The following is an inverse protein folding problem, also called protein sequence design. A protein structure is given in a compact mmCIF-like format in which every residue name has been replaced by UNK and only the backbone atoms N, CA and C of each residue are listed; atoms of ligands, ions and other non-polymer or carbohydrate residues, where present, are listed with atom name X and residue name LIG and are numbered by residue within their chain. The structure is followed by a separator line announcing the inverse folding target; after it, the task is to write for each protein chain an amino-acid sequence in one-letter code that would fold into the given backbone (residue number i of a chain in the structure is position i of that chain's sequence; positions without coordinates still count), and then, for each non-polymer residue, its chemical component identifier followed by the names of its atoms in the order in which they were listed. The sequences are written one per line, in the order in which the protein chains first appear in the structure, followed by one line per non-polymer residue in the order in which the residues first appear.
data_IF_558022511156
#
_entry.id   IF_558022511156
#
_cell.length_a   1.000
_cell.length_b   1.000
_cell.length_c   1.000
_cell.angle_alpha   90.00
_cell.angle_beta   90.00
_cell.angle_gamma   90.00
#
_symmetry.space_group_name_H-M   'P 1'
#
loop_
_entity.id
_entity.type
_entity.pdbx_description
1 polymer ?
#
# COMPACT_ATOMS: atom_id res chain seq x y z
N UNK A 1 -25.34 4.32 -23.84
CA UNK A 1 -24.05 3.73 -23.80
C UNK A 1 -23.07 4.13 -25.29
N UNK A 2 -22.00 5.03 -24.84
CA UNK A 2 -20.75 5.41 -25.63
C UNK A 2 -20.03 4.10 -26.38
N UNK A 3 -20.59 2.61 -26.27
CA UNK A 3 -20.02 1.63 -26.72
C UNK A 3 -20.04 1.40 -27.72
N UNK A 4 -18.85 1.37 -29.27
CA UNK A 4 -19.16 1.27 -30.37
C UNK A 4 -18.03 -0.23 -30.88
N UNK A 5 -18.19 -0.73 -31.72
CA UNK A 5 -17.91 -2.14 -32.23
C UNK A 5 -16.97 -1.39 -33.55
N UNK A 6 -16.03 -1.69 -33.70
CA UNK A 6 -15.44 -1.29 -34.73
C UNK A 6 -15.08 -2.33 -35.81
N UNK A 7 -16.02 -2.51 -37.07
CA UNK A 7 -16.52 -3.03 -38.32
C UNK A 7 -15.52 -3.92 -38.75
N UNK A 8 -14.08 -3.08 -38.84
CA UNK A 8 -12.79 -3.59 -39.71
C UNK A 8 -12.29 -5.05 -39.23
N UNK A 9 -12.42 -4.79 -37.96
CA UNK A 9 -11.32 -5.91 -36.98
C UNK A 9 -12.26 -6.32 -36.11
N UNK A 10 -13.76 -6.15 -35.85
CA UNK A 10 -14.46 -7.01 -34.92
C UNK A 10 -14.52 -6.79 -33.48
N UNK A 11 -13.09 -5.83 -33.29
CA UNK A 11 -12.82 -5.50 -31.78
C UNK A 11 -14.00 -3.86 -31.55
N UNK A 12 -13.97 -3.95 -30.20
CA UNK A 12 -14.68 -2.94 -29.66
C UNK A 12 -14.14 -1.71 -28.93
N UNK A 13 -14.60 -0.87 -29.40
CA UNK A 13 -13.95 0.84 -28.53
C UNK A 13 -15.30 1.63 -27.72
N UNK A 14 -14.66 2.39 -26.54
CA UNK A 14 -15.55 2.96 -25.86
C UNK A 14 -14.99 4.77 -25.65
N UNK A 15 -15.90 5.92 -25.59
CA UNK A 15 -15.67 6.91 -25.88
C UNK A 15 -16.02 7.81 -24.29
N UNK A 16 -15.47 7.99 -23.60
CA UNK A 16 -15.69 8.40 -22.45
C UNK A 16 -15.58 9.71 -22.04
N UNK A 17 -16.46 10.65 -21.74
CA UNK A 17 -16.26 12.28 -21.39
C UNK A 17 -16.27 12.25 -19.97
N UNK A 18 -15.15 12.85 -19.56
CA UNK A 18 -15.06 13.17 -17.93
C UNK A 18 -15.08 14.83 -17.90
N UNK A 19 -14.70 15.65 -16.53
CA UNK A 19 -14.32 16.63 -16.36
C UNK A 19 -13.25 16.55 -15.46
N UNK A 20 -12.16 17.21 -15.85
CA UNK A 20 -10.83 17.19 -15.76
C UNK A 20 -11.14 17.62 -14.05
N UNK A 21 -9.61 17.66 -13.32
CA UNK A 21 -9.61 18.50 -11.79
C UNK A 21 -9.66 19.90 -11.97
N UNK A 22 -9.70 20.41 -13.34
CA UNK A 22 -9.77 21.78 -13.44
C UNK A 22 -10.72 22.92 -14.30
N UNK A 23 -12.37 21.77 -14.51
CA UNK A 23 -13.54 21.73 -14.61
C UNK A 23 -13.74 21.46 -16.33
N UNK A 24 -12.65 21.33 -16.66
CA UNK A 24 -12.57 21.29 -18.60
C UNK A 24 -13.34 19.74 -18.96
N UNK A 25 -13.96 19.81 -19.73
CA UNK A 25 -14.63 18.62 -20.59
C UNK A 25 -13.61 18.13 -21.14
N UNK A 26 -13.26 16.52 -21.40
CA UNK A 26 -12.41 16.21 -22.12
C UNK A 26 -13.03 14.72 -22.04
N UNK A 27 -12.54 14.12 -23.23
CA UNK A 27 -13.01 13.10 -24.10
C UNK A 27 -11.60 11.91 -23.84
N UNK A 28 -11.79 11.02 -23.39
CA UNK A 28 -10.88 9.32 -23.22
C UNK A 28 -11.45 8.53 -24.42
N UNK A 29 -10.74 8.44 -25.17
CA UNK A 29 -10.59 7.13 -26.39
C UNK A 29 -9.94 5.69 -26.02
N UNK A 30 -10.43 4.81 -25.54
CA UNK A 30 -9.86 3.65 -25.65
C UNK A 30 -10.45 2.16 -26.72
N UNK A 31 -9.28 1.32 -27.46
CA UNK A 31 -9.80 0.92 -28.48
C UNK A 31 -9.08 -0.66 -28.03
N UNK A 32 -10.21 -1.79 -28.56
CA UNK A 32 -8.87 -2.99 -28.77
C UNK A 32 -9.96 -4.13 -27.71
N UNK A 33 -11.17 -3.63 -26.88
CA UNK A 33 -11.50 -4.65 -25.99
C UNK A 33 -12.05 -5.81 -27.33
N UNK A 34 -11.91 -7.06 -26.53
CA UNK A 34 -12.93 -8.50 -27.39
C UNK A 34 -13.91 -8.54 -27.28
N UNK A 35 -14.95 -8.13 -26.31
CA UNK A 35 -16.13 -8.28 -26.13
C UNK A 35 -16.21 -6.53 -25.79
N UNK A 36 -17.84 -6.50 -26.05
CA UNK A 36 -18.52 -5.72 -25.77
C UNK A 36 -18.59 -4.99 -23.96
N UNK A 37 -18.95 -6.40 -23.27
CA UNK A 37 -19.03 -6.83 -22.02
C UNK A 37 -17.33 -5.99 -21.32
N UNK A 38 -16.56 -6.73 -21.66
CA UNK A 38 -15.32 -5.65 -20.78
C UNK A 38 -15.05 -4.34 -21.38
N UNK A 39 -15.47 -3.61 -22.50
CA UNK A 39 -15.54 -2.00 -22.81
C UNK A 39 -16.74 -1.66 -22.16
N UNK A 40 -17.60 -1.92 -21.72
CA UNK A 40 -18.74 -1.46 -20.37
C UNK A 40 -18.27 -1.51 -19.44
N UNK A 41 -17.81 -2.58 -19.23
CA UNK A 41 -16.52 -2.63 -17.85
C UNK A 41 -15.91 -1.56 -17.55
N UNK A 42 -15.35 -1.14 -18.47
CA UNK A 42 -14.06 -0.31 -18.75
C UNK A 42 -14.19 1.20 -18.61
N UNK A 43 -15.77 1.05 -19.77
CA UNK A 43 -16.34 2.86 -19.69
C UNK A 43 -17.07 2.86 -17.92
N UNK A 44 -17.53 2.02 -17.30
CA UNK A 44 -18.49 1.72 -16.06
C UNK A 44 -17.00 2.32 -14.67
N UNK A 45 -16.04 1.77 -14.75
CA UNK A 45 -14.74 1.77 -14.22
C UNK A 45 -13.55 2.79 -14.47
N UNK A 46 -13.93 3.30 -16.02
CA UNK A 46 -13.15 5.21 -15.85
C UNK A 46 -13.83 6.01 -15.88
N UNK A 47 -15.52 5.70 -15.40
CA UNK A 47 -16.21 7.04 -14.80
C UNK A 47 -16.56 6.75 -13.54
N UNK A 48 -16.44 5.96 -12.67
CA UNK A 48 -16.36 6.01 -11.43
C UNK A 48 -14.76 6.52 -10.81
N UNK A 49 -14.16 6.32 -11.36
CA UNK A 49 -12.49 7.07 -11.25
C UNK A 49 -12.57 8.22 -11.45
N UNK A 50 -13.20 8.93 -12.30
CA UNK A 50 -13.66 10.17 -12.43
C UNK A 50 -15.01 10.70 -11.11
N UNK A 51 -15.65 9.90 -11.04
CA UNK A 51 -16.70 10.41 -10.27
C UNK A 51 -16.39 10.14 -8.54
N UNK A 52 -15.27 10.34 -8.16
CA UNK A 52 -14.89 10.06 -6.83
C UNK A 52 -16.06 8.87 -5.95
N UNK A 53 -16.43 7.89 -6.94
CA UNK A 53 -17.60 7.05 -6.64
C UNK A 53 -16.98 6.02 -5.75
N UNK A 54 -17.44 5.57 -4.92
CA UNK A 54 -17.02 4.28 -4.05
C UNK A 54 -17.28 3.13 -4.75
N UNK A 55 -18.17 2.97 -5.68
CA UNK A 55 -18.38 1.55 -5.98
C UNK A 55 -16.90 1.07 -7.33
N UNK A 56 -15.84 1.71 -6.99
CA UNK A 56 -14.45 1.05 -7.34
C UNK A 56 -14.29 -0.20 -6.89
N UNK A 57 -13.08 -1.08 -7.30
CA UNK A 57 -12.70 -1.98 -6.68
C UNK A 57 -11.56 -1.26 -5.98
N UNK A 58 -10.99 -2.38 -4.73
CA UNK A 58 -10.10 -1.41 -3.78
C UNK A 58 -9.09 -1.56 -4.54
N UNK A 59 -8.58 -2.41 -5.07
CA UNK A 59 -7.56 -2.43 -6.19
C UNK A 59 -7.31 -0.73 -7.20
N UNK A 60 -7.73 -0.72 -7.88
CA UNK A 60 -8.61 0.23 -8.34
C UNK A 60 -8.63 1.97 -7.91
N UNK A 61 -9.15 1.81 -6.11
CA UNK A 61 -8.56 3.10 -5.30
C UNK A 61 -7.12 2.89 -4.77
N UNK A 62 -6.64 1.90 -4.45
CA UNK A 62 -5.38 1.93 -4.22
C UNK A 62 -4.51 2.22 -4.95
N UNK A 63 -4.56 2.44 -6.64
CA UNK A 63 -4.05 3.05 -7.90
C UNK A 63 -3.80 4.82 -7.33
N UNK A 64 -5.15 5.00 -7.29
CA UNK A 64 -5.47 6.19 -6.69
C UNK A 64 -5.29 7.06 -5.46
N UNK A 65 -4.74 5.86 -4.66
CA UNK A 65 -4.49 6.37 -2.99
C UNK A 65 -2.38 6.58 -3.56
N UNK A 66 -2.11 5.48 -4.66
CA UNK A 66 -0.41 5.58 -4.51
C UNK A 66 -0.05 6.74 -5.52
N UNK A 67 -0.95 7.06 -6.42
CA UNK A 67 -1.00 8.02 -6.58
C UNK A 67 -0.61 9.55 -6.07
N UNK A 68 -1.67 9.67 -5.15
CA UNK A 68 -1.79 10.61 -4.47
C UNK A 68 -0.47 10.73 -3.28
N UNK A 69 -0.29 9.77 -3.02
CA UNK A 69 0.48 9.87 -1.82
C UNK A 69 2.10 9.53 -1.87
N UNK A 70 2.42 8.99 -3.02
CA UNK A 70 3.98 8.44 -3.58
C UNK A 70 4.85 9.58 -3.84
N UNK A 71 4.45 10.66 -4.33
CA UNK A 71 5.15 12.05 -4.56
C UNK A 71 5.65 13.04 -3.30
N UNK A 72 4.91 12.43 -2.09
CA UNK A 72 5.19 13.40 -0.47
C UNK A 72 6.45 12.51 0.28
N UNK A 73 6.47 10.72 -0.66
CA UNK A 73 7.42 10.43 0.75
C UNK A 73 8.92 9.88 0.07
N UNK A 74 9.44 9.39 0.90
CA UNK A 74 10.76 9.04 0.61
C UNK A 74 10.68 7.91 -0.19
N UNK A 75 11.84 7.91 -1.02
CA UNK A 75 11.95 6.27 -2.28
C UNK A 75 11.35 5.14 -1.04
N UNK A 76 12.51 4.96 -0.11
CA UNK A 76 12.79 3.41 0.55
C UNK A 76 11.49 3.68 1.59
N UNK A 77 11.05 3.88 2.04
CA UNK A 77 9.67 4.09 2.98
C UNK A 77 8.52 4.22 1.72
N UNK A 78 8.29 4.26 0.58
CA UNK A 78 7.57 3.93 -0.13
C UNK A 78 7.61 2.80 -1.03
N UNK A 79 8.77 2.23 -0.94
CA UNK A 79 8.91 0.29 -1.41
C UNK A 79 8.38 -0.27 -0.46
N UNK A 80 8.61 -0.10 1.04
CA UNK A 80 8.34 -0.58 1.96
C UNK A 80 6.97 -1.05 2.07
N UNK A 81 6.21 0.29 1.66
CA UNK A 81 4.53 -0.01 1.61
C UNK A 81 4.21 -0.43 0.50
N UNK A 82 4.84 -0.21 -0.86
CA UNK A 82 4.13 -0.81 -1.68
C UNK A 82 4.38 -2.37 -1.60
N UNK A 83 5.27 -2.61 -1.02
CA UNK A 83 5.90 -4.03 -1.03
C UNK A 83 4.41 -4.80 0.28
N UNK A 84 4.10 -4.24 0.91
CA UNK A 84 3.16 -4.27 1.88
C UNK A 84 1.54 -4.40 1.33
N UNK A 85 1.45 -2.95 0.43
CA UNK A 85 0.12 -3.67 -0.08
C UNK A 85 0.03 -4.47 -1.45
N UNK A 86 0.75 -4.41 -2.04
CA UNK A 86 0.79 -5.70 -3.25
C UNK A 86 0.70 -7.09 -3.07
N UNK A 87 1.59 -7.74 -1.52
CA UNK A 87 1.79 -8.35 -1.28
C UNK A 87 0.78 -9.15 -0.16
N UNK A 88 0.09 -8.75 0.66
CA UNK A 88 -0.25 -8.73 1.77
C UNK A 88 -2.05 -8.00 1.54
N UNK A 89 -2.30 -7.22 1.10
CA UNK A 89 -3.93 -6.04 1.01
C UNK A 89 -4.28 -6.89 -0.09
N UNK A 90 -3.68 -6.60 -1.13
CA UNK A 90 -4.59 -6.23 -2.74
C UNK A 90 -4.97 -8.05 -2.83
N UNK A 91 -3.79 -9.12 -2.32
CA UNK A 91 -4.27 -10.39 -2.74
C UNK A 91 -6.04 -10.79 -1.87
N UNK A 92 -6.10 -10.05 -0.97
CA UNK A 92 -7.31 -10.70 -0.14
C UNK A 92 -8.90 -9.19 -0.21
N UNK A 93 -8.12 -8.05 -0.92
CA UNK A 93 -9.33 -7.14 -1.08
C UNK A 93 -9.36 -6.69 -2.47
N UNK A 94 -8.03 -6.85 -3.40
CA UNK A 94 -8.19 -6.04 -4.29
C UNK A 94 -9.78 -6.04 -5.50
N UNK A 95 -9.93 -7.63 -5.48
CA UNK A 95 -11.39 -7.39 -6.08
C UNK A 95 -12.66 -7.02 -5.73
N UNK A 96 -12.97 -7.12 -4.44
CA UNK A 96 -14.00 -6.12 -3.55
C UNK A 96 -13.89 -5.06 -3.56
N UNK A 97 -15.38 -4.26 -3.83
CA UNK A 97 -15.43 -2.87 -3.45
C UNK A 97 -15.35 -1.95 -2.56
N UNK A 98 -14.50 -1.00 -2.48
CA UNK A 98 -14.06 -0.33 -1.20
C UNK A 98 -15.37 0.03 0.09
N UNK A 99 -16.34 0.30 -0.91
CA UNK A 99 -17.76 0.88 -0.03
C UNK A 99 -18.24 -0.53 0.62
N UNK A 100 -18.24 -1.59 0.22
CA UNK A 100 -18.58 -3.15 0.68
C UNK A 100 -17.79 -3.71 1.59
N UNK A 101 -16.83 -3.21 1.62
CA UNK A 101 -15.93 -3.90 2.50
C UNK A 101 -16.28 -3.61 4.39
N UNK A 102 -16.51 -4.62 4.98
CA UNK A 102 -17.58 -4.53 6.14
C UNK A 102 -16.18 -4.79 7.50
N UNK A 103 -16.44 -4.62 8.74
CA UNK A 103 -16.03 -4.95 9.69
C UNK A 103 -15.65 -6.76 9.28
N UNK A 104 -16.44 -7.41 9.42
CA UNK A 104 -15.67 -8.95 8.92
C UNK A 104 -15.41 -8.92 8.04
N UNK A 105 -15.24 -8.24 6.52
CA UNK A 105 -13.79 -8.91 5.78
C UNK A 105 -12.69 -8.97 6.22
N UNK A 106 -12.25 -7.43 7.24
CA UNK A 106 -10.88 -7.50 8.20
C UNK A 106 -10.84 -8.50 8.79
N UNK A 107 -11.75 -8.54 9.97
CA UNK A 107 -11.78 -9.91 11.36
C UNK A 107 -10.97 -11.34 10.22
N UNK A 108 -11.52 -11.60 9.29
CA UNK A 108 -10.72 -12.45 8.82
C UNK A 108 -9.79 -12.31 7.95
N UNK A 109 -9.24 -11.32 7.35
CA UNK A 109 -8.34 -11.19 6.52
C UNK A 109 -7.39 -10.69 8.17
N UNK A 110 -6.93 -10.38 9.18
CA UNK A 110 -6.79 -10.35 10.44
C UNK A 110 -6.26 -11.99 10.70
N UNK A 111 -7.48 -12.61 11.33
CA UNK A 111 -7.10 -14.06 11.37
C UNK A 111 -6.49 -14.79 10.74
N UNK A 112 -6.56 -14.25 8.87
CA UNK A 112 -5.29 -15.13 8.03
C UNK A 112 -4.01 -14.65 8.45
N UNK A 113 -3.98 -13.35 8.71
CA UNK A 113 -2.06 -13.18 8.76
C UNK A 113 -1.65 -13.19 10.33
N UNK A 114 -2.23 -13.63 11.29
CA UNK A 114 -2.24 -14.39 12.47
C UNK A 114 -2.04 -15.55 12.59
N UNK A 115 -3.16 -16.21 11.59
CA UNK A 115 -2.84 -17.62 11.52
C UNK A 115 -1.67 -18.35 10.71
N UNK A 116 -0.87 -17.30 9.90
CA UNK A 116 0.32 -17.32 8.91
C UNK A 116 1.92 -17.77 9.96
N UNK A 117 2.34 -19.10 9.08
CA UNK A 117 3.36 -19.53 9.83
C UNK A 117 4.90 -19.81 8.77
N UNK A 118 5.91 -19.22 9.01
CA UNK A 118 6.67 -19.13 7.60
C UNK A 118 7.53 -21.01 7.97
N UNK A 119 8.60 -21.77 7.02
CA UNK A 119 8.92 -21.92 7.03
C UNK A 119 9.43 -23.15 8.44
N UNK A 120 9.73 -22.53 9.26
CA UNK A 120 10.42 -22.53 10.67
C UNK A 120 9.13 -22.40 11.76
N UNK A 121 8.00 -22.26 11.21
CA UNK A 121 6.39 -22.53 12.27
C UNK A 121 6.56 -21.25 13.10
N UNK A 122 7.34 -20.46 12.86
CA UNK A 122 7.54 -19.06 13.11
C UNK A 122 6.16 -17.86 12.85
N UNK A 123 5.30 -17.22 13.80
CA UNK A 123 4.52 -16.47 13.17
C UNK A 123 5.06 -14.82 12.53
N UNK A 124 4.91 -14.07 11.97
CA UNK A 124 4.69 -12.62 12.33
C UNK A 124 5.15 -12.12 13.21
N UNK A 125 5.92 -11.36 13.38
CA UNK A 125 6.09 -10.60 14.34
C UNK A 125 5.15 -9.53 15.17
N UNK A 126 5.14 -8.98 16.09
CA UNK A 126 3.54 -8.05 16.86
C UNK A 126 4.12 -6.67 15.97
N UNK A 127 5.22 -6.52 16.10
CA UNK A 127 5.07 -5.09 15.08
C UNK A 127 5.25 -5.00 13.50
N UNK A 128 5.14 -6.17 12.89
CA UNK A 128 4.61 -6.34 11.34
C UNK A 128 3.40 -6.10 11.56
N UNK A 129 2.32 -7.26 12.17
CA UNK A 129 0.97 -7.29 12.09
C UNK A 129 0.72 -5.74 12.61
N UNK A 130 1.29 -5.26 13.21
CA UNK A 130 0.54 -3.80 13.72
C UNK A 130 0.99 -2.62 12.27
N UNK A 131 1.97 -2.59 11.59
CA UNK A 131 2.59 -2.28 10.60
C UNK A 131 1.65 -2.36 9.49
N UNK A 132 0.89 -3.66 9.17
CA UNK A 132 0.60 -4.38 7.95
C UNK A 132 -1.00 -3.79 8.35
N UNK A 133 -1.56 -3.77 9.55
CA UNK A 133 -3.04 -3.06 9.70
C UNK A 133 -3.02 -1.65 9.50
N UNK A 134 -1.95 -0.51 9.68
CA UNK A 134 -1.85 0.75 9.73
C UNK A 134 -1.66 0.65 8.11
N UNK A 135 -1.02 0.41 7.56
CA UNK A 135 -1.32 0.50 6.17
C UNK A 135 -2.32 0.16 5.35
N UNK A 136 -3.66 -0.49 6.09
CA UNK A 136 -4.80 -0.68 5.74
C UNK A 136 -5.79 0.46 6.17
N UNK A 137 -5.48 0.60 7.24
CA UNK A 137 -5.79 1.76 8.02
C UNK A 137 -6.30 3.15 7.07
N UNK A 138 -4.69 2.81 6.61
CA UNK A 138 -4.00 4.57 6.16
C UNK A 138 -4.58 4.67 4.65
N UNK A 139 -5.24 3.48 3.71
CA UNK A 139 -5.57 3.60 2.88
C UNK A 139 -7.52 3.78 2.59
N UNK A 140 -7.77 3.35 3.86
CA UNK A 140 -10.13 3.49 4.35
C UNK A 140 -9.85 5.06 4.56
N UNK A 141 -8.18 5.65 5.55
CA UNK A 141 -8.51 6.69 6.09
C UNK A 141 -8.42 7.78 4.91
N UNK A 142 -7.52 7.76 3.78
CA UNK A 142 -7.73 8.48 2.40
C UNK A 142 -9.25 8.62 1.85
N UNK A 143 -9.57 7.54 1.50
CA UNK A 143 -11.13 6.90 1.43
C UNK A 143 -11.79 7.75 2.45
N UNK A 144 -11.88 8.06 3.53
CA UNK A 144 -12.55 8.52 4.46
C UNK A 144 -12.84 10.10 4.36
N UNK A 145 -11.41 10.98 4.15
CA UNK A 145 -11.40 11.89 4.16
C UNK A 145 -11.08 12.82 2.78
N UNK A 146 -10.73 12.22 1.47
CA UNK A 146 -11.01 12.67 0.29
C UNK A 146 -12.12 12.45 -0.66
N UNK A 147 -12.77 11.17 -0.22
CA UNK A 147 -13.84 10.66 -1.13
C UNK A 147 -15.26 10.07 -0.39
N UNK A 148 -14.99 10.96 0.86
CA UNK A 148 -16.80 10.64 1.73
C UNK A 148 -17.12 9.14 2.11
N UNK A 149 -16.24 8.39 2.20
CA UNK A 149 -16.28 6.91 2.63
C UNK A 149 -16.15 7.21 3.96
N UNK A 150 -18.03 6.80 4.84
CA UNK A 150 -18.87 7.08 5.76
C UNK A 150 -17.92 6.77 7.24
N UNK A 151 -17.08 5.50 7.14
CA UNK A 151 -16.14 5.30 8.07
C UNK A 151 -15.18 4.67 7.88
N UNK A 152 -13.74 4.39 8.37
CA UNK A 152 -13.01 3.42 8.49
C UNK A 152 -13.21 1.92 9.05
N UNK A 153 -13.36 1.14 8.71
CA UNK A 153 -13.84 -0.17 8.79
C UNK A 153 -12.50 -1.16 9.86
N UNK A 154 -11.48 -0.34 9.18
CA UNK A 154 -10.46 -1.22 9.86
C UNK A 154 -9.84 -0.66 11.09
N UNK A 155 -10.27 0.38 11.51
CA UNK A 155 -10.33 1.23 12.80
C UNK A 155 -11.27 0.91 13.94
N UNK A 156 -12.37 0.24 13.25
CA UNK A 156 -13.32 -0.30 13.98
C UNK A 156 -12.91 -1.54 14.93
N UNK A 157 -12.55 -2.20 14.06
CA UNK A 157 -12.33 -3.81 14.00
C UNK A 157 -10.87 -3.56 15.43
N UNK A 158 -10.05 -2.53 15.18
CA UNK A 158 -8.83 -2.49 16.26
C UNK A 158 -7.60 -2.88 15.73
N UNK A 159 -6.56 -3.09 15.82
CA UNK A 159 -5.50 -2.99 15.42
C UNK A 159 -5.21 -4.26 15.49
N UNK A 160 -3.82 -4.94 14.79
CA UNK A 160 -3.07 -6.44 14.97
C UNK A 160 -1.83 -6.03 15.64
N UNK A 161 -1.56 -6.92 16.92
CA UNK A 161 -0.52 -6.71 17.27
C UNK A 161 0.23 -5.55 18.34
N UNK A 162 1.27 -5.29 18.56
CA UNK A 162 1.33 -4.15 19.74
C UNK A 162 3.00 -4.07 18.86
N UNK A 163 3.39 -2.43 19.63
CA UNK A 163 4.59 -1.89 19.92
C UNK A 163 5.42 -2.71 20.83
N UNK A 164 6.40 -3.81 20.32
CA UNK A 164 7.23 -4.14 20.88
C UNK A 164 8.37 -2.90 21.62
N UNK A 165 8.59 -2.58 22.41
CA UNK A 165 9.44 -1.74 22.88
C UNK A 165 10.47 -2.78 23.36
N UNK A 166 11.70 -2.92 22.10
CA UNK A 166 12.61 -3.84 22.57
C UNK A 166 13.82 -2.38 23.42
N UNK A 167 14.21 -3.04 24.52
CA UNK A 167 15.40 -2.69 25.26
C UNK A 167 16.48 -2.87 24.37
N UNK A 168 16.81 -1.80 23.69
CA UNK A 168 18.24 -1.69 23.00
C UNK A 168 19.34 -1.70 23.54
N UNK A 169 20.08 -2.96 24.31
CA UNK A 169 21.48 -3.01 24.29
C UNK A 169 22.29 -1.48 23.79
N UNK A 170 22.83 -1.14 24.68
CA UNK A 170 23.89 0.05 24.11
C UNK A 170 25.18 -0.36 24.59
N UNK A 171 26.09 0.21 24.16
CA UNK A 171 27.52 -0.50 24.64
C UNK A 171 27.97 0.92 25.33
N UNK A 172 28.30 0.63 26.38
CA UNK A 172 29.62 0.94 27.40
C UNK A 172 30.60 1.69 26.66
N UNK A 173 30.91 2.79 27.27
CA UNK A 173 32.60 3.39 26.41
C UNK A 173 33.52 2.29 26.88
N UNK A 174 33.71 1.45 27.58
CA UNK A 174 34.39 0.39 28.08
C UNK A 174 34.23 -0.82 26.97
N UNK A 175 32.70 -1.34 26.95
CA UNK A 175 33.05 -2.30 25.93
C UNK A 175 33.08 -1.62 24.51
N UNK A 176 33.04 -0.66 24.25
CA UNK A 176 33.16 -0.05 22.99
C UNK A 176 34.65 -0.15 22.74
N UNK A 177 35.62 0.09 23.59
CA UNK A 177 37.16 0.36 23.85
C UNK A 177 37.58 -1.04 23.70
N UNK A 178 37.09 -2.09 24.18
CA UNK A 178 37.43 -3.63 24.05
C UNK A 178 37.05 -4.02 22.59
N UNK A 179 35.65 -3.93 22.05
CA UNK A 179 36.00 -3.64 20.43
C UNK A 179 36.75 -3.39 19.57
N UNK A 180 37.20 -1.95 19.54
CA UNK A 180 37.67 -1.19 19.26
C UNK A 180 39.24 -1.92 19.29
N UNK A 181 39.59 -2.13 20.23
CA UNK A 181 40.95 -3.09 20.04
C UNK A 181 41.00 -4.05 19.54
N UNK A 182 40.24 -4.92 19.29
CA UNK A 182 39.81 -6.20 18.46
C UNK A 182 40.05 -6.01 17.00
N UNK A 183 39.70 -4.78 16.96
CA UNK A 183 39.29 -4.66 15.51
C UNK A 183 40.46 -4.04 15.24
N UNK A 184 41.56 -3.31 15.68
CA UNK A 184 42.65 -2.97 15.06
C UNK A 184 43.49 -3.46 13.91
N UNK A 185 43.11 -5.03 13.81
CA UNK A 185 44.03 -5.61 13.09
C UNK A 185 43.14 -5.62 11.16
N UNK A 186 42.07 -4.92 11.32
CA UNK A 186 41.33 -4.78 9.95
C UNK A 186 40.50 -2.40 10.02
N UNK A 187 42.16 -2.27 9.26
CA UNK A 187 42.08 -1.07 9.23
C UNK A 187 40.92 -0.25 9.06
N UNK A 188 40.32 -0.42 7.35
CA UNK A 188 38.90 0.22 7.34
C UNK A 188 37.66 -0.18 8.39
N UNK A 189 37.73 -1.30 9.10
CA UNK A 189 36.67 -1.49 9.63
C UNK A 189 36.70 -0.65 11.06
N UNK A 190 38.30 -0.81 11.60
CA UNK A 190 38.34 0.24 13.02
C UNK A 190 38.11 1.85 12.13
N UNK A 191 38.31 2.07 11.20
CA UNK A 191 38.02 3.62 11.10
C UNK A 191 36.78 3.98 10.86
N UNK A 192 35.98 2.79 10.37
CA UNK A 192 34.62 3.36 10.43
C UNK A 192 33.72 3.04 11.13
N UNK A 193 33.98 2.48 12.47
CA UNK A 193 33.39 2.37 13.78
C UNK A 193 34.11 3.33 14.54
N UNK A 194 34.71 4.07 14.50
CA UNK A 194 35.36 5.17 15.13
C UNK A 194 34.90 6.55 14.75
N UNK A 195 34.74 6.71 13.64
CA UNK A 195 33.91 7.45 13.08
C UNK A 195 32.28 7.24 13.32
N UNK A 196 31.76 6.36 13.31
CA UNK A 196 30.58 6.33 14.09
C UNK A 196 30.41 6.01 15.25
N UNK A 197 31.11 6.16 15.88
CA UNK A 197 31.32 5.89 17.52
C UNK A 197 31.39 7.37 17.93
N UNK A 198 31.99 8.17 17.49
CA UNK A 198 32.62 10.05 17.98
C UNK A 198 31.52 10.67 17.37
N UNK A 199 31.02 10.50 16.04
CA UNK A 199 30.54 11.34 15.42
C UNK A 199 29.61 11.30 15.23
N UNK A 200 28.67 10.26 15.79
CA UNK A 200 27.20 9.77 15.96
C UNK A 200 26.71 9.92 14.29
N UNK A 201 27.08 9.38 13.34
CA UNK A 201 27.07 9.55 11.76
C UNK A 201 26.04 8.45 11.61
N UNK A 202 24.82 8.06 10.98
CA UNK A 202 23.66 7.01 11.07
C UNK A 202 24.20 6.62 9.68
N UNK A 203 24.39 5.02 9.37
CA UNK A 203 24.37 4.20 8.29
C UNK A 203 23.56 4.10 7.84
#
# INVERSE_FOLDING_TARGET
MPVFKNEDNGTWYVMARYVNWKGERKQKCKRGFATKKEAQEWERMFQLQNSSDLDMSFEAFTELYIRDVKNRLKENTWLTKEHIIRTKILPFFGKLKISEITTKEIITWQNEMLAYRDEKKKPYSQTYLKTLHNQLSAIFNHAVRYYELRSNPAAKVGNMGSEEHREMLFWTKEEYKKFAFEMMDKPVSFYAFEMLYWCGIRE
#
